data_IF_915685166669
#
_entry.id   IF_915685166669
#
_cell.length_a   1.000
_cell.length_b   1.000
_cell.length_c   1.000
_cell.angle_alpha   90.00
_cell.angle_beta   90.00
_cell.angle_gamma   90.00
#
_symmetry.space_group_name_H-M   'P 1'
#
loop_
_entity.id
_entity.type
_entity.pdbx_description
1 polymer ?
#
# COMPACT_ATOMS: atom_id res chain seq x y z
N UNK A 1 12.93 -13.43 2.69
CA UNK A 1 12.67 -14.48 1.37
C UNK A 1 11.32 -14.52 1.59
N UNK A 2 10.91 -14.50 0.18
CA UNK A 2 9.73 -15.02 -0.62
C UNK A 2 9.61 -16.53 -0.65
N UNK A 3 8.60 -17.01 -0.97
CA UNK A 3 8.48 -19.02 -0.60
C UNK A 3 9.23 -19.30 -2.19
N UNK A 4 9.81 -18.54 -2.86
CA UNK A 4 11.26 -18.90 -3.95
C UNK A 4 12.42 -18.14 -3.19
N UNK A 5 12.36 -18.31 -2.16
CA UNK A 5 14.04 -17.64 -1.88
C UNK A 5 14.54 -16.23 -2.01
N UNK A 6 13.80 -15.98 -2.29
CA UNK A 6 14.47 -13.81 -2.97
C UNK A 6 13.92 -13.30 -2.33
N UNK A 7 15.09 -12.23 -2.08
CA UNK A 7 15.17 -11.14 -1.14
C UNK A 7 13.31 -10.06 -1.65
N UNK A 8 12.93 -9.88 -0.85
CA UNK A 8 11.89 -8.70 -1.00
C UNK A 8 12.42 -6.99 -0.61
N UNK A 9 11.70 -6.45 -1.19
CA UNK A 9 12.25 -5.04 -0.37
C UNK A 9 12.79 -4.89 0.95
N UNK A 10 13.60 -4.49 1.74
CA UNK A 10 13.97 -4.89 2.85
C UNK A 10 13.03 -3.87 3.88
N UNK A 11 12.58 -3.07 3.53
CA UNK A 11 11.49 -2.54 4.19
C UNK A 11 10.22 -2.58 4.94
N UNK A 12 9.94 -3.76 3.99
CA UNK A 12 8.96 -4.58 4.01
C UNK A 12 8.77 -6.14 4.41
N UNK A 13 9.68 -6.04 5.92
CA UNK A 13 10.22 -7.05 6.53
C UNK A 13 9.64 -7.32 7.74
N UNK A 14 9.72 -8.51 9.02
CA UNK A 14 9.31 -8.17 9.96
C UNK A 14 10.45 -7.49 11.31
N UNK A 15 11.22 -7.58 10.54
CA UNK A 15 12.35 -7.17 11.42
C UNK A 15 12.27 -5.62 11.09
N UNK A 16 11.64 -4.88 9.83
CA UNK A 16 11.09 -3.41 10.39
C UNK A 16 10.02 -2.80 11.62
N UNK A 17 9.63 -3.55 11.81
CA UNK A 17 9.17 -3.30 13.44
C UNK A 17 10.06 -3.24 14.53
N UNK A 18 10.98 -4.19 14.22
CA UNK A 18 12.21 -3.94 15.57
C UNK A 18 12.70 -2.55 15.54
N UNK A 19 12.92 -1.77 14.50
CA UNK A 19 13.86 -0.28 14.05
C UNK A 19 12.37 0.72 14.14
N UNK A 20 11.06 0.15 14.28
CA UNK A 20 10.13 1.59 13.94
C UNK A 20 9.87 1.41 15.67
N UNK A 21 9.64 0.50 16.45
CA UNK A 21 8.61 0.19 17.77
C UNK A 21 9.83 -0.47 18.53
N UNK A 22 9.59 0.53 20.19
CA UNK A 22 10.22 -0.67 21.49
C UNK A 22 9.93 -1.97 20.96
N UNK A 23 10.75 -2.64 21.80
CA UNK A 23 11.14 -4.29 21.75
C UNK A 23 9.47 -4.96 22.19
N UNK A 24 8.59 -4.46 22.85
CA UNK A 24 7.48 -5.37 23.40
C UNK A 24 6.63 -5.06 22.21
N UNK A 25 6.48 -3.37 22.03
CA UNK A 25 5.30 -3.17 20.45
C UNK A 25 5.76 -3.96 19.51
N UNK A 26 7.31 -3.88 19.24
CA UNK A 26 7.73 -4.40 17.86
C UNK A 26 7.09 -5.96 17.83
N UNK A 27 7.31 -6.50 19.05
CA UNK A 27 6.93 -8.36 19.23
C UNK A 27 5.75 -8.54 18.85
N UNK A 28 4.72 -7.65 19.58
CA UNK A 28 3.18 -7.67 19.69
C UNK A 28 2.69 -7.30 18.65
N UNK A 29 3.17 -6.17 17.46
CA UNK A 29 2.40 -6.27 16.22
C UNK A 29 3.15 -7.35 15.32
N UNK A 30 4.43 -7.50 14.99
CA UNK A 30 4.93 -8.41 14.76
C UNK A 30 4.16 -10.16 14.42
N UNK A 31 3.56 -10.50 15.91
CA UNK A 31 3.09 -11.77 16.08
C UNK A 31 1.15 -11.19 15.79
N UNK A 32 0.89 -10.19 15.57
CA UNK A 32 -0.45 -9.97 15.21
C UNK A 32 -0.31 -10.03 13.86
N UNK A 33 -0.21 -10.01 12.51
CA UNK A 33 0.25 -9.91 11.39
C UNK A 33 0.73 -11.63 10.81
N UNK A 34 -0.34 -12.06 9.60
CA UNK A 34 0.56 -13.05 8.76
C UNK A 34 0.74 -12.33 7.89
N UNK A 35 2.47 -12.31 7.42
CA UNK A 35 2.71 -12.18 5.96
C UNK A 35 2.44 -12.68 4.90
N UNK A 36 2.09 -11.86 3.98
CA UNK A 36 1.80 -12.39 2.10
C UNK A 36 2.90 -12.17 1.64
N UNK A 37 3.96 -12.82 0.71
CA UNK A 37 4.80 -12.13 0.23
C UNK A 37 4.51 -12.23 -1.21
N UNK A 38 3.89 -11.32 -1.93
CA UNK A 38 3.21 -10.94 -3.01
C UNK A 38 4.91 -11.43 -4.06
N UNK A 39 5.22 -12.43 -5.21
CA UNK A 39 6.03 -12.76 -6.27
C UNK A 39 6.68 -11.53 -7.05
N UNK A 40 8.22 -11.61 -7.03
CA UNK A 40 8.84 -10.24 -7.20
C UNK A 40 8.95 -9.58 -9.27
N UNK A 41 7.83 -10.57 -9.31
CA UNK A 41 7.88 -9.92 -10.96
C UNK A 41 5.92 -9.80 -10.97
N UNK A 42 5.11 -10.22 -9.78
CA UNK A 42 4.29 -10.16 -9.76
C UNK A 42 3.28 -9.10 -9.39
N UNK A 43 3.13 -7.69 -10.19
CA UNK A 43 3.04 -6.84 -9.74
C UNK A 43 1.41 -6.58 -9.99
N UNK A 44 1.03 -7.14 -10.82
CA UNK A 44 -0.76 -7.45 -10.87
C UNK A 44 -1.74 -8.36 -10.05
N UNK A 45 -1.00 -9.44 -9.10
CA UNK A 45 -1.65 -9.29 -8.04
C UNK A 45 -1.26 -8.62 -6.63
N UNK A 46 -0.47 -7.11 -6.84
CA UNK A 46 -0.38 -6.62 -6.04
C UNK A 46 -1.40 -5.35 -5.76
N UNK A 47 -2.35 -4.89 -4.78
CA UNK A 47 -3.41 -4.74 -4.54
C UNK A 47 -3.10 -2.86 -4.60
N UNK A 48 -1.65 -2.73 -4.05
CA UNK A 48 -1.38 -1.35 -3.56
C UNK A 48 -1.16 -0.82 -5.25
N UNK A 49 -0.33 -1.71 -6.44
CA UNK A 49 0.19 -1.20 -7.40
C UNK A 49 -1.35 -1.55 -8.53
N UNK A 50 -2.10 -2.21 -8.44
CA UNK A 50 -3.26 -1.30 -8.88
C UNK A 50 -4.22 -0.36 -8.72
N UNK A 51 -4.02 0.24 -7.54
CA UNK A 51 -5.11 1.38 -6.98
C UNK A 51 -4.15 2.33 -7.70
N UNK A 52 -2.94 2.21 -7.36
CA UNK A 52 -1.60 3.28 -8.05
C UNK A 52 -2.44 3.22 -9.68
N UNK A 53 -2.41 2.50 -10.18
CA UNK A 53 -2.24 2.53 -11.58
C UNK A 53 -3.88 3.44 -12.10
N UNK A 54 -4.98 2.89 -11.38
CA UNK A 54 -6.12 3.16 -11.23
C UNK A 54 -6.16 4.96 -10.83
N UNK A 55 -5.72 4.91 -10.10
CA UNK A 55 -5.09 6.78 -9.68
C UNK A 55 -4.24 7.19 -10.87
N UNK A 56 -3.14 6.80 -11.04
CA UNK A 56 -2.60 7.42 -12.28
C UNK A 56 -3.38 7.61 -13.06
N UNK A 57 -4.56 7.01 -14.10
CA UNK A 57 -5.11 7.25 -14.97
C UNK A 57 -6.43 8.02 -14.74
N UNK A 58 -7.15 8.24 -13.88
CA UNK A 58 -8.47 8.74 -13.10
C UNK A 58 -8.06 10.51 -13.04
N UNK A 59 -6.80 10.34 -11.64
CA UNK A 59 -6.54 11.61 -11.24
C UNK A 59 -5.23 12.25 -11.45
N UNK A 60 -4.16 11.62 -12.44
CA UNK A 60 -3.22 11.88 -12.34
C UNK A 60 -2.17 12.16 -14.06
N UNK A 61 -3.15 11.92 -15.27
CA UNK A 61 -3.08 11.92 -16.44
C UNK A 61 -3.12 13.56 -16.79
N UNK A 62 -2.60 14.15 -15.98
CA UNK A 62 -2.02 15.23 -16.12
C UNK A 62 -0.67 16.19 -15.35
N UNK A 63 -0.10 17.30 -15.60
CA UNK A 63 0.88 17.70 -14.94
C UNK A 63 -0.01 18.72 -13.98
N UNK A 64 0.78 18.11 -12.90
CA UNK A 64 0.45 18.76 -11.17
C UNK A 64 1.18 19.70 -11.29
N UNK A 65 1.21 21.11 -10.67
CA UNK A 65 1.80 22.18 -10.59
C UNK A 65 2.78 22.27 -9.58
N UNK A 66 2.53 21.57 -8.34
CA UNK A 66 3.06 21.40 -6.89
C UNK A 66 2.69 20.28 -6.17
N UNK A 67 3.10 20.06 -5.17
CA UNK A 67 2.87 19.09 -4.26
C UNK A 67 1.19 19.40 -3.31
N UNK A 68 1.29 20.47 -2.96
CA UNK A 68 -0.02 20.97 -2.20
C UNK A 68 -1.47 20.72 -3.34
N UNK A 69 -1.14 21.14 -4.60
CA UNK A 69 -2.43 20.11 -5.12
C UNK A 69 -2.20 19.12 -5.65
N UNK A 70 -1.19 18.21 -5.64
CA UNK A 70 -0.98 16.60 -5.67
C UNK A 70 -2.00 15.98 -4.54
N UNK A 71 -1.63 16.70 -3.27
CA UNK A 71 -2.05 16.33 -2.02
C UNK A 71 -3.74 16.04 -1.97
N UNK A 72 -4.23 17.39 -2.46
CA UNK A 72 -5.73 17.64 -2.55
C UNK A 72 -6.42 16.79 -3.49
N UNK A 73 -6.05 16.76 -4.32
CA UNK A 73 -6.49 15.61 -5.40
C UNK A 73 -6.19 14.43 -5.55
N UNK A 74 -5.49 13.79 -4.71
CA UNK A 74 -5.04 12.84 -4.04
C UNK A 74 -6.26 12.25 -3.45
N UNK A 75 -6.51 13.47 -2.40
CA UNK A 75 -6.99 13.37 -1.41
C UNK A 75 -9.07 13.14 -1.75
N UNK A 76 -8.99 14.12 -2.85
CA UNK A 76 -10.67 14.10 -3.21
C UNK A 76 -10.82 12.61 -4.07
N UNK A 77 -10.00 12.44 -4.70
CA UNK A 77 -9.70 10.82 -5.27
C UNK A 77 -10.06 9.91 -4.33
N UNK A 78 -9.11 9.49 -3.65
CA UNK A 78 -9.53 8.68 -2.40
C UNK A 78 -10.91 8.66 -1.78
N UNK A 79 -11.36 9.88 -1.16
CA UNK A 79 -12.28 9.95 -0.80
C UNK A 79 -14.06 9.07 -1.52
N UNK A 80 -13.68 9.63 -2.78
CA UNK A 80 -14.52 9.32 -3.72
C UNK A 80 -14.28 7.92 -4.14
N UNK A 81 -13.18 7.05 -4.07
CA UNK A 81 -12.87 5.55 -4.10
C UNK A 81 -14.14 4.86 -2.72
N UNK A 82 -13.58 5.53 -1.86
CA UNK A 82 -13.53 4.98 -0.86
C UNK A 82 -15.10 5.01 -0.60
N UNK A 83 -15.86 6.37 -0.79
CA UNK A 83 -17.70 6.33 -0.85
C UNK A 83 -18.16 5.02 -1.98
N UNK A 84 -17.30 4.50 -3.46
CA UNK A 84 -18.14 3.89 -3.97
C UNK A 84 -17.46 2.60 -3.36
N UNK A 85 -16.26 2.06 -2.51
CA UNK A 85 -15.89 0.43 -2.25
C UNK A 85 -16.96 0.68 -0.99
N UNK A 86 -17.32 1.20 -0.31
CA UNK A 86 -17.97 1.33 1.04
C UNK A 86 -19.79 1.47 0.28
N UNK A 87 -20.22 1.89 -0.52
CA UNK A 87 -21.13 1.28 -1.16
C UNK A 87 -21.27 -0.57 -1.83
N UNK A 88 -19.94 -0.85 -2.43
CA UNK A 88 -20.15 -2.08 -2.62
C UNK A 88 -19.93 -2.87 -1.80
N UNK A 89 -19.56 -2.80 -0.79
CA UNK A 89 -19.40 -3.72 0.94
C UNK A 89 -20.61 -3.51 1.62
N UNK A 90 -21.90 -2.58 1.23
CA UNK A 90 -23.15 -2.83 2.00
C UNK A 90 -24.05 -3.21 0.84
N UNK A 91 -23.95 -4.49 0.23
CA UNK A 91 -24.48 -5.02 -0.94
C UNK A 91 -24.31 -6.19 -0.50
#
# INVERSE_FOLDING_TARGET
MDRDGQPQYPTHSPASFNEAFEPVEALHLAKNFEFHYTPKHGSWLNKAEVELSVLSRQCLDRRIPDQETLERETKAWEAECNSQVVKALLW
#
